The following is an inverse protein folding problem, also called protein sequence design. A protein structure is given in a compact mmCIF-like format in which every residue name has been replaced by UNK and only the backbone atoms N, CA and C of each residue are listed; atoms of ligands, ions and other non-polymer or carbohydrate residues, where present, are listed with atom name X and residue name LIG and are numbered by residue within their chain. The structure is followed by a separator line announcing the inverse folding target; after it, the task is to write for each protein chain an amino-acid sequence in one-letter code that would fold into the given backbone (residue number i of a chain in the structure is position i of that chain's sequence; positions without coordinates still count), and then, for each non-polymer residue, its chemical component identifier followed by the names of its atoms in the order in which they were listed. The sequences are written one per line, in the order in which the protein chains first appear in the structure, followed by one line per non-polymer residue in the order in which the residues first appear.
data_IF_600885166656
#
_entry.id   IF_600885166656
#
_cell.length_a   1.000
_cell.length_b   1.000
_cell.length_c   1.000
_cell.angle_alpha   90.00
_cell.angle_beta   90.00
_cell.angle_gamma   90.00
#
_symmetry.space_group_name_H-M   'P 1'
#
loop_
_entity.id
_entity.type
_entity.pdbx_description
1 polymer ?
#
# COMPACT_ATOMS: atom_id res chain seq x y z
N UNK A 1 3.91 -11.58 1.55
CA UNK A 1 4.22 -10.80 2.43
C UNK A 1 5.11 -12.06 3.15
N UNK A 2 5.22 -13.03 3.32
CA UNK A 2 5.44 -14.70 3.55
C UNK A 2 6.61 -15.19 3.01
N UNK A 3 6.61 -14.92 1.76
CA UNK A 3 8.35 -14.89 1.28
C UNK A 3 9.21 -13.94 1.47
N UNK A 4 9.08 -12.69 1.53
CA UNK A 4 9.78 -11.55 2.52
C UNK A 4 10.41 -11.84 3.54
N UNK A 5 9.47 -12.54 4.81
CA UNK A 5 9.48 -12.88 6.31
C UNK A 5 10.60 -14.15 6.34
N UNK A 6 10.66 -15.15 5.41
CA UNK A 6 11.23 -16.29 5.22
C UNK A 6 12.58 -15.88 4.69
N UNK A 7 12.77 -14.55 3.60
CA UNK A 7 13.93 -14.57 3.51
C UNK A 7 15.05 -13.82 4.30
N UNK A 8 14.35 -12.88 4.83
CA UNK A 8 15.20 -12.22 6.35
C UNK A 8 15.17 -12.65 7.35
N UNK A 9 14.62 -14.07 7.66
CA UNK A 9 14.42 -14.45 8.24
C UNK A 9 15.79 -15.31 8.14
N UNK A 10 16.12 -16.03 6.93
CA UNK A 10 16.83 -17.20 6.68
C UNK A 10 18.32 -16.40 6.71
N UNK A 11 18.16 -15.14 5.70
CA UNK A 11 19.48 -14.59 5.38
C UNK A 11 20.01 -13.67 6.57
N UNK A 12 19.27 -13.59 8.04
CA UNK A 12 20.37 -12.87 9.20
C UNK A 12 20.53 -11.56 9.13
N UNK A 13 19.92 -10.97 8.22
CA UNK A 13 19.77 -9.42 7.05
C UNK A 13 18.75 -8.99 7.80
N UNK A 14 19.02 -8.74 9.49
CA UNK A 14 17.76 -7.79 10.23
C UNK A 14 16.37 -8.10 10.25
N UNK A 15 16.09 -9.09 10.48
CA UNK A 15 14.74 -9.87 10.52
C UNK A 15 13.71 -9.54 10.64
N UNK A 16 13.00 -9.05 11.88
CA UNK A 16 11.71 -8.52 11.95
C UNK A 16 11.42 -6.92 11.68
N UNK A 17 13.02 -6.33 11.81
CA UNK A 17 13.23 -4.93 12.18
C UNK A 17 13.25 -4.35 10.68
N UNK A 18 13.94 -5.17 9.66
CA UNK A 18 14.26 -4.91 8.37
C UNK A 18 12.86 -5.46 7.50
N UNK A 19 12.17 -6.25 7.78
CA UNK A 19 10.67 -6.98 7.55
C UNK A 19 9.94 -5.79 7.40
N UNK A 20 9.65 -4.73 8.43
CA UNK A 20 8.60 -3.86 8.82
C UNK A 20 9.18 -2.38 8.28
N UNK A 21 10.64 -2.47 8.13
CA UNK A 21 11.20 -0.69 7.30
C UNK A 21 10.83 -1.35 5.97
N UNK A 22 11.19 -2.37 4.91
CA UNK A 22 10.77 -2.74 3.65
C UNK A 22 9.10 -2.94 3.56
N UNK A 23 8.59 -3.04 4.32
CA UNK A 23 6.84 -3.01 4.00
C UNK A 23 6.42 -1.55 4.28
N UNK A 24 7.01 -0.89 5.17
CA UNK A 24 6.60 0.89 5.68
C UNK A 24 7.28 1.58 4.23
N UNK A 25 8.48 1.15 3.71
CA UNK A 25 8.86 1.96 2.22
C UNK A 25 8.16 1.35 1.37
N UNK A 26 7.27 0.59 1.31
CA UNK A 26 6.51 0.02 -0.06
C UNK A 26 4.72 0.76 0.22
N UNK A 27 4.40 0.56 1.45
CA UNK A 27 3.21 0.92 1.65
C UNK A 27 3.17 2.36 1.72
N UNK A 28 4.05 3.05 2.53
CA UNK A 28 3.97 4.30 2.48
C UNK A 28 3.90 5.33 1.59
N UNK A 29 4.39 5.10 0.28
CA UNK A 29 4.20 6.06 -0.63
C UNK A 29 2.46 5.98 -1.33
N UNK A 30 1.98 4.54 -1.29
CA UNK A 30 0.47 4.39 -1.46
C UNK A 30 -0.20 4.74 -0.33
N UNK A 31 -0.07 4.79 0.76
CA UNK A 31 -0.78 6.03 1.76
C UNK A 31 -0.59 7.04 1.72
N UNK A 32 0.46 7.87 0.95
CA UNK A 32 0.67 9.06 0.86
C UNK A 32 -0.14 9.35 -0.55
N UNK A 33 -0.51 8.63 -1.29
CA UNK A 33 -1.00 8.78 -2.66
C UNK A 33 -2.83 9.02 -2.25
N UNK A 34 -3.10 7.81 -1.41
CA UNK A 34 -4.69 7.59 -1.14
C UNK A 34 -4.98 8.77 -0.57
N UNK A 35 -4.16 9.24 0.86
CA UNK A 35 -4.45 10.65 1.72
C UNK A 35 -4.42 12.38 0.17
N UNK A 36 -3.91 12.35 -0.55
CA UNK A 36 -3.45 13.04 -1.63
C UNK A 36 -4.69 13.33 -2.19
N UNK A 37 -5.58 11.86 -2.55
CA UNK A 37 -6.78 11.82 -3.54
C UNK A 37 -8.37 11.51 -2.50
N UNK A 38 -8.01 12.62 -1.05
CA UNK A 38 -9.37 12.78 -0.24
C UNK A 38 -9.77 11.02 0.16
N UNK A 39 -8.97 10.28 0.00
CA UNK A 39 -9.19 8.81 0.57
C UNK A 39 -8.57 8.63 2.06
N UNK A 40 -9.32 7.60 2.82
CA UNK A 40 -8.72 7.68 4.17
C UNK A 40 -8.29 6.11 4.65
N UNK A 41 -7.40 5.77 4.68
CA UNK A 41 -7.04 4.45 5.59
C UNK A 41 -7.11 3.83 6.47
N UNK A 42 -8.45 3.02 6.66
CA UNK A 42 -9.10 2.77 8.06
C UNK A 42 -8.07 1.56 8.32
N UNK A 43 -8.05 0.86 7.95
CA UNK A 43 -7.49 -0.52 8.39
C UNK A 43 -6.08 -1.09 8.00
N UNK A 44 -5.05 -1.85 8.22
CA UNK A 44 -4.01 -2.71 7.71
C UNK A 44 -4.49 -4.15 8.05
N UNK A 45 -4.13 -5.05 7.65
CA UNK A 45 -4.46 -6.57 7.42
C UNK A 45 -3.47 -6.94 7.16
N UNK A 46 -3.02 -8.37 7.20
CA UNK A 46 -2.05 -8.75 7.26
C UNK A 46 -1.39 -8.64 5.28
N UNK A 47 -2.36 -9.11 4.51
CA UNK A 47 -2.52 -9.39 2.96
C UNK A 47 -2.83 -7.83 2.32
N UNK A 48 -3.73 -7.34 3.09
CA UNK A 48 -4.43 -6.32 2.36
C UNK A 48 -4.77 -5.10 3.17
N UNK A 49 -4.80 -4.08 2.80
CA UNK A 49 -5.35 -2.34 3.74
C UNK A 49 -6.81 -2.10 2.69
N UNK A 50 -7.76 -1.42 3.90
CA UNK A 50 -9.10 -1.20 3.73
C UNK A 50 -9.14 0.50 3.64
N UNK A 51 -9.49 0.82 2.39
CA UNK A 51 -9.69 2.55 1.76
C UNK A 51 -10.92 3.37 1.92
N UNK A 52 -11.40 4.39 2.46
CA UNK A 52 -12.80 4.67 2.05
C UNK A 52 -12.12 6.25 1.75
N UNK A 53 -13.58 6.63 0.86
CA UNK A 53 -13.94 7.98 0.35
C UNK A 53 -15.02 8.44 1.00
N UNK A 54 -15.37 9.14 2.32
CA UNK A 54 -16.19 9.47 2.91
C UNK A 54 -17.36 10.37 1.96
N UNK A 55 -18.81 10.18 1.41
CA UNK A 55 -19.68 11.39 0.55
C UNK A 55 -20.06 12.17 2.28
N UNK A 56 -19.48 13.33 1.57
CA UNK A 56 -20.14 14.69 2.04
C UNK A 56 -21.50 15.24 1.66
N UNK A 57 -21.69 16.00 2.51
CA UNK A 57 -22.89 16.89 2.09
C UNK A 57 -22.79 17.84 0.71
N UNK A 58 -23.18 17.98 -0.41
CA UNK A 58 -22.80 18.64 -1.73
C UNK A 58 -22.25 18.04 -2.58
N UNK A 59 -21.40 16.45 -2.20
CA UNK A 59 -21.22 15.58 -3.25
C UNK A 59 -21.48 14.60 -4.25
N UNK A 60 -21.23 14.17 -5.12
CA UNK A 60 -21.85 12.97 -5.83
C UNK A 60 -21.24 11.92 -5.87
N UNK A 61 -21.78 10.36 -5.26
CA UNK A 61 -21.25 9.80 -5.52
C UNK A 61 -20.52 9.27 -6.23
N UNK A 62 -20.96 9.39 -7.86
CA UNK A 62 -19.85 9.11 -8.59
C UNK A 62 -18.34 9.87 -8.97
N UNK A 63 -18.15 10.89 -8.26
CA UNK A 63 -17.69 11.20 -8.66
C UNK A 63 -16.43 11.03 -7.65
N UNK A 64 -16.62 10.83 -6.47
CA UNK A 64 -15.99 10.09 -5.60
C UNK A 64 -15.85 8.49 -5.95
N UNK A 65 -16.52 7.92 -6.60
CA UNK A 65 -16.45 6.71 -7.20
C UNK A 65 -15.39 6.60 -8.34
N UNK A 66 -15.30 7.55 -9.19
CA UNK A 66 -14.06 8.18 -10.13
C UNK A 66 -12.89 8.44 -9.59
N UNK A 67 -12.85 9.32 -8.80
CA UNK A 67 -11.53 9.43 -7.87
C UNK A 67 -10.99 8.51 -7.36
N UNK A 68 -11.65 7.75 -6.38
CA UNK A 68 -11.41 6.60 -5.88
C UNK A 68 -10.53 5.10 -6.80
N UNK A 69 -11.30 5.22 -8.22
CA UNK A 69 -10.68 4.34 -8.92
C UNK A 69 -9.44 5.00 -9.75
N UNK A 70 -9.32 6.57 -9.99
CA UNK A 70 -8.28 6.94 -9.94
C UNK A 70 -6.70 6.55 -9.36
N UNK A 71 -6.98 6.92 -8.70
CA UNK A 71 -6.33 6.59 -7.44
C UNK A 71 -5.73 4.87 -7.33
N UNK A 72 -6.92 4.27 -7.31
CA UNK A 72 -6.32 2.49 -7.51
C UNK A 72 -5.29 2.71 -9.09
N UNK A 73 -5.86 3.10 -9.91
CA UNK A 73 -4.92 2.87 -11.57
C UNK A 73 -3.31 3.71 -10.89
N UNK A 74 -3.59 4.76 -10.22
CA UNK A 74 -2.14 5.59 -10.29
C UNK A 74 -1.28 5.08 -9.29
N UNK A 75 -1.96 4.17 -8.51
CA UNK A 75 -0.94 3.31 -7.25
C UNK A 75 -0.32 1.92 -8.44
N UNK A 76 -0.93 1.43 -9.05
CA UNK A 76 -1.35 0.66 -9.81
C UNK A 76 0.20 0.62 -10.82
N UNK A 77 0.42 1.53 -11.17
CA UNK A 77 1.18 1.95 -12.59
C UNK A 77 2.38 2.33 -11.86
N UNK A 78 2.17 2.87 -10.35
CA UNK A 78 3.60 3.33 -9.86
C UNK A 78 4.00 2.65 -8.54
N UNK A 79 3.28 1.94 -7.90
CA UNK A 79 3.32 1.02 -6.98
C UNK A 79 3.18 -0.41 -7.18
N UNK A 80 2.95 -0.88 -8.58
CA UNK A 80 2.06 -2.26 -8.44
C UNK A 80 3.31 -3.44 -8.35
N UNK A 81 4.89 -2.42 -8.48
CA UNK A 81 5.66 -3.54 -8.64
C UNK A 81 6.84 -3.36 -7.87
N UNK A 82 7.39 -3.61 -6.69
CA UNK A 82 8.24 -3.15 -5.86
C UNK A 82 9.38 -4.03 -5.47
N UNK A 83 10.91 -3.49 -6.22
CA UNK A 83 11.82 -4.85 -5.55
C UNK A 83 12.56 -4.73 -4.55
N UNK A 84 12.59 -5.32 -3.54
CA UNK A 84 13.54 -5.08 -2.40
C UNK A 84 14.61 -5.96 -2.98
N UNK A 85 15.69 -5.28 -1.83
CA UNK A 85 16.84 -6.14 -1.56
C UNK A 85 17.55 -7.07 -1.13
N UNK A 86 16.37 -8.10 -1.07
CA UNK A 86 16.47 -9.66 -1.05
C UNK A 86 16.04 -10.31 -2.52
N UNK A 87 15.42 -9.06 -3.14
CA UNK A 87 15.23 -10.12 -4.96
C UNK A 87 13.95 -10.78 -4.68
N UNK A 88 12.69 -10.03 -3.65
CA UNK A 88 11.97 -10.86 -3.61
C UNK A 88 10.81 -9.15 -4.12
N UNK A 89 9.71 -9.45 -5.21
CA UNK A 89 8.54 -8.10 -6.02
C UNK A 89 7.42 -8.70 -4.87
N UNK A 90 7.69 -7.37 -3.98
CA UNK A 90 6.48 -6.65 -3.96
C UNK A 90 5.27 -6.50 -4.96
N UNK A 91 3.35 -6.79 -4.88
CA UNK A 91 2.89 -6.86 -5.81
C UNK A 91 1.58 -6.76 -5.41
#
# INVERSE_FOLDING_TARGET
FTELTEKYTVSKRGGPSKLTETLNSYIGPMVQEILSHHGDVLKFSGDAFIVMWKLQEGMVMRDLASEAMQTACIIQKHFGRYETDVGVTLR
#
